data_IF_400570119162
#
_entry.id   IF_400570119162
#
_cell.length_a   1.000
_cell.length_b   1.000
_cell.length_c   1.000
_cell.angle_alpha   90.00
_cell.angle_beta   90.00
_cell.angle_gamma   90.00
#
_symmetry.space_group_name_H-M   'P 1'
#
loop_
_entity.id
_entity.type
_entity.pdbx_description
1 polymer ?
#
# COMPACT_ATOMS: atom_id res chain seq x y z
N UNK A 1 -0.78 -15.53 19.48
CA UNK A 1 -0.19 -16.10 18.20
C UNK A 1 -0.43 -16.67 17.52
N UNK A 2 -0.86 -17.97 17.37
CA UNK A 2 -1.37 -18.84 16.37
C UNK A 2 -2.83 -18.03 15.93
N UNK A 3 -3.53 -17.86 16.72
CA UNK A 3 -4.87 -17.33 15.95
C UNK A 3 -4.15 -16.07 14.38
N UNK A 4 -3.62 -15.29 14.22
CA UNK A 4 -3.46 -14.61 13.24
C UNK A 4 -2.62 -15.35 12.26
N UNK A 5 -2.09 -16.32 12.76
CA UNK A 5 -1.63 -17.50 11.59
C UNK A 5 -2.45 -18.10 10.57
N UNK A 6 -3.85 -18.93 11.66
CA UNK A 6 -5.03 -19.34 11.30
C UNK A 6 -5.60 -18.43 10.49
N UNK A 7 -5.88 -16.99 10.74
CA UNK A 7 -6.55 -15.99 9.36
C UNK A 7 -5.34 -15.54 8.59
N UNK A 8 -4.56 -15.03 8.01
CA UNK A 8 -3.63 -15.66 6.94
C UNK A 8 -3.64 -16.71 6.17
N UNK A 9 -3.57 -17.93 7.26
CA UNK A 9 -3.77 -19.29 6.14
C UNK A 9 -5.12 -19.19 5.62
N UNK A 10 -6.50 -18.55 6.56
CA UNK A 10 -7.49 -18.87 5.96
C UNK A 10 -8.20 -17.83 4.86
N UNK A 11 -7.23 -16.57 4.95
CA UNK A 11 -7.48 -15.32 3.40
C UNK A 11 -6.66 -16.15 2.36
N UNK A 12 -5.56 -16.49 2.55
CA UNK A 12 -4.44 -17.24 1.52
C UNK A 12 -5.80 -18.32 0.88
N UNK A 13 -6.24 -19.15 1.56
CA UNK A 13 -7.27 -20.41 1.14
C UNK A 13 -8.28 -19.67 0.13
N UNK A 14 -8.55 -18.56 0.70
CA UNK A 14 -9.97 -18.01 0.64
C UNK A 14 -9.54 -17.38 -1.12
N UNK A 15 -8.43 -16.73 -1.19
CA UNK A 15 -7.76 -16.01 -2.23
C UNK A 15 -7.44 -17.34 -2.95
N UNK A 16 -7.07 -18.23 -2.93
CA UNK A 16 -6.64 -19.44 -4.14
C UNK A 16 -7.97 -19.70 -4.59
N UNK A 17 -8.98 -19.57 -4.32
CA UNK A 17 -10.63 -20.30 -4.35
C UNK A 17 -11.62 -19.58 -5.06
N UNK A 18 -10.89 -18.44 -5.79
CA UNK A 18 -11.89 -16.83 -6.42
C UNK A 18 -13.12 -17.40 -6.68
N UNK A 19 -13.45 -18.58 -7.25
CA UNK A 19 -14.79 -19.42 -7.63
C UNK A 19 -16.00 -19.88 -6.92
N UNK A 20 -14.88 -19.88 -5.25
CA UNK A 20 -15.88 -20.47 -4.46
C UNK A 20 -15.83 -19.35 -3.26
N UNK A 21 -15.00 -18.44 -3.00
CA UNK A 21 -14.91 -17.63 -2.18
C UNK A 21 -15.08 -16.38 -2.94
N UNK A 22 -16.07 -15.29 -2.85
CA UNK A 22 -15.96 -14.25 -3.43
C UNK A 22 -15.30 -13.38 -2.48
N UNK A 23 -14.23 -12.91 -3.09
CA UNK A 23 -13.70 -11.79 -2.39
C UNK A 23 -14.65 -10.78 -2.38
N UNK A 24 -14.81 -9.51 -1.06
CA UNK A 24 -14.86 -8.52 -0.85
C UNK A 24 -14.91 -7.50 -2.11
N UNK A 25 -16.09 -7.68 -2.82
CA UNK A 25 -16.30 -6.80 -4.39
C UNK A 25 -15.58 -5.17 -3.73
N UNK A 26 -14.35 -4.46 -3.41
CA UNK A 26 -14.02 -3.33 -3.19
C UNK A 26 -14.44 -2.54 -5.11
N UNK A 27 -15.56 -1.59 -4.54
CA UNK A 27 -16.33 -0.92 -5.61
C UNK A 27 -15.26 -0.03 -6.45
N UNK A 28 -14.11 -0.73 -6.54
CA UNK A 28 -12.98 0.10 -7.31
C UNK A 28 -13.00 0.20 -8.91
N UNK A 29 -13.81 -0.21 -9.27
CA UNK A 29 -14.28 0.13 -10.81
C UNK A 29 -15.34 0.92 -10.48
N UNK A 30 -16.06 1.58 -9.88
CA UNK A 30 -16.70 2.83 -9.86
C UNK A 30 -16.36 4.20 -9.08
N UNK A 31 -14.89 4.45 -9.48
CA UNK A 31 -14.41 5.87 -9.10
C UNK A 31 -15.33 6.79 -9.24
N UNK A 32 -16.17 7.08 -10.03
CA UNK A 32 -16.74 8.31 -10.46
C UNK A 32 -17.45 8.52 -9.57
N UNK A 33 -17.93 7.23 -9.21
CA UNK A 33 -19.49 7.29 -7.69
C UNK A 33 -18.79 6.88 -6.59
N UNK A 34 -17.30 7.36 -5.87
CA UNK A 34 -16.94 7.43 -4.55
C UNK A 34 -16.85 8.77 -3.81
N UNK A 35 -17.05 8.38 -2.90
CA UNK A 35 -17.40 9.67 -2.08
C UNK A 35 -15.88 10.01 -1.64
N UNK A 36 -14.88 9.77 -1.91
CA UNK A 36 -13.59 10.68 -2.54
C UNK A 36 -13.14 10.96 -3.31
N UNK A 37 -13.96 12.42 -3.79
CA UNK A 37 -13.55 12.96 -5.37
C UNK A 37 -12.35 13.62 -4.95
N UNK A 38 -11.76 13.98 -4.06
CA UNK A 38 -11.04 14.96 -3.60
C UNK A 38 -9.57 14.20 -2.94
N UNK A 39 -8.78 13.97 -3.66
CA UNK A 39 -7.40 13.20 -3.61
C UNK A 39 -6.97 13.88 -2.65
N UNK A 40 -6.29 12.79 -1.35
CA UNK A 40 -5.94 12.84 -0.21
C UNK A 40 -4.59 13.23 -0.53
N UNK A 41 -3.54 14.15 0.29
CA UNK A 41 -2.18 14.31 -0.34
C UNK A 41 -1.49 12.88 0.54
N UNK A 42 -1.18 12.40 -0.41
CA UNK A 42 -0.28 10.75 0.69
C UNK A 42 0.73 10.76 0.06
N UNK A 43 1.51 9.79 0.48
CA UNK A 43 2.97 9.75 0.17
C UNK A 43 3.35 8.17 -0.31
N UNK A 44 3.54 8.06 -1.93
CA UNK A 44 3.97 6.92 -2.22
C UNK A 44 5.48 6.17 -2.30
N UNK A 45 5.67 5.19 -1.36
CA UNK A 45 6.79 4.86 -1.20
C UNK A 45 7.11 3.35 -1.86
N UNK A 46 8.17 3.60 -3.03
CA UNK A 46 8.12 2.21 -3.21
C UNK A 46 9.67 1.43 -2.87
N UNK A 47 9.42 0.26 -2.11
CA UNK A 47 10.89 -0.27 -1.40
C UNK A 47 11.20 -1.50 -2.35
N UNK A 48 12.09 -0.76 -3.26
CA UNK A 48 12.97 -1.67 -4.71
C UNK A 48 13.73 -2.90 -3.67
N UNK A 49 13.62 -3.90 -3.96
CA UNK A 49 13.81 -5.29 -3.57
C UNK A 49 13.91 -6.28 -2.88
N UNK A 50 12.62 -5.14 -2.67
CA UNK A 50 12.04 -6.35 -1.10
C UNK A 50 10.66 -6.92 -1.15
N UNK A 51 10.64 -8.08 -0.72
CA UNK A 51 9.37 -8.83 -1.20
C UNK A 51 8.09 -8.59 -0.76
N UNK A 52 7.35 -9.36 -1.20
CA UNK A 52 5.41 -8.88 -0.97
C UNK A 52 5.70 -8.88 0.87
N UNK A 53 5.18 -8.06 1.32
CA UNK A 53 4.78 -8.52 2.80
C UNK A 53 6.13 -8.08 3.37
N UNK A 54 7.25 -7.71 3.10
CA UNK A 54 8.57 -7.18 3.63
C UNK A 54 8.62 -6.87 5.19
N UNK A 55 7.23 -6.12 5.19
CA UNK A 55 7.05 -5.14 7.08
C UNK A 55 7.01 -6.57 8.49
N UNK A 56 6.88 -7.95 7.77
CA UNK A 56 6.99 -8.77 7.96
C UNK A 56 8.64 -9.32 9.04
N UNK A 57 9.92 -8.26 8.01
CA UNK A 57 11.29 -8.68 8.21
C UNK A 57 11.65 -7.58 9.33
N UNK A 58 11.08 -8.05 10.34
CA UNK A 58 10.85 -7.30 11.72
C UNK A 58 12.21 -6.25 12.10
N UNK A 59 13.59 -6.65 11.39
CA UNK A 59 15.25 -6.18 11.74
C UNK A 59 15.19 -5.49 10.28
N UNK A 60 14.67 -5.30 9.39
CA UNK A 60 15.29 -5.02 8.24
C UNK A 60 14.87 -3.48 8.06
N UNK A 61 16.02 -2.46 7.61
CA UNK A 61 15.63 -1.34 7.69
C UNK A 61 14.53 -0.67 7.20
N UNK A 62 14.10 -1.12 5.94
CA UNK A 62 12.84 -1.00 5.19
C UNK A 62 11.80 -0.99 6.02
N UNK A 63 11.89 -2.25 6.72
CA UNK A 63 10.51 -2.60 7.24
C UNK A 63 10.43 -1.63 8.89
N UNK A 64 11.45 -0.77 9.36
CA UNK A 64 11.38 -0.49 10.34
C UNK A 64 10.89 1.24 9.93
N UNK A 65 11.30 1.38 8.70
CA UNK A 65 11.07 3.09 8.19
C UNK A 65 9.62 2.68 7.23
N UNK A 66 9.01 1.61 6.76
CA UNK A 66 7.62 1.83 6.56
C UNK A 66 6.53 1.86 7.70
N UNK A 67 6.92 0.68 8.98
CA UNK A 67 6.22 1.38 10.07
C UNK A 67 6.93 2.82 10.83
N UNK A 68 7.21 3.34 10.92
CA UNK A 68 7.76 5.18 10.87
C UNK A 68 6.88 5.91 10.12
N UNK A 69 7.05 5.59 9.15
CA UNK A 69 6.38 6.23 8.02
C UNK A 69 4.22 5.92 7.96
N UNK A 70 4.13 5.15 8.12
CA UNK A 70 2.47 4.92 8.95
C UNK A 70 2.33 5.49 9.85
N UNK A 71 3.12 5.17 11.15
CA UNK A 71 2.90 5.96 12.01
C UNK A 71 2.97 7.43 12.02
N UNK A 72 3.88 8.20 11.24
CA UNK A 72 3.75 9.28 11.33
C UNK A 72 2.72 9.65 10.22
N UNK A 73 1.98 8.79 9.14
CA UNK A 73 0.66 9.53 8.46
C UNK A 73 -0.31 9.31 9.50
N UNK A 74 -0.78 8.03 10.01
CA UNK A 74 -1.67 8.06 11.70
C UNK A 74 -2.19 8.91 12.48
N UNK A 75 -0.71 9.51 12.72
CA UNK A 75 -0.45 10.64 14.04
C UNK A 75 -0.50 12.19 12.94
N UNK A 76 -0.71 12.68 11.89
CA UNK A 76 -0.78 13.31 11.12
C UNK A 76 -2.45 13.36 10.83
N UNK A 77 -2.86 12.41 9.87
CA UNK A 77 -4.55 12.17 9.71
C UNK A 77 -5.77 12.20 10.91
N UNK A 78 -4.95 11.71 12.45
CA UNK A 78 -5.72 11.49 13.55
C UNK A 78 -5.46 13.31 14.06
N UNK A 79 -4.73 13.87 14.23
CA UNK A 79 -4.75 15.25 14.67
C UNK A 79 -4.99 16.22 13.97
N UNK A 80 -6.60 16.92 14.33
CA UNK A 80 -7.50 17.61 13.71
C UNK A 80 -6.43 19.35 13.25
N UNK A 81 -5.63 19.28 13.58
CA UNK A 81 -5.11 20.41 13.57
C UNK A 81 -3.30 20.44 12.31
N UNK A 82 -3.60 19.33 11.29
CA UNK A 82 -2.29 19.73 10.50
C UNK A 82 -2.87 19.24 9.26
N UNK A 83 -2.58 20.61 8.47
CA UNK A 83 -2.69 20.40 6.91
C UNK A 83 -1.80 19.14 6.21
N UNK A 84 -2.16 18.60 5.20
CA UNK A 84 -1.41 17.13 5.14
C UNK A 84 -0.44 17.88 3.99
N UNK A 85 1.04 17.53 3.77
CA UNK A 85 2.26 17.89 3.29
C UNK A 85 1.35 17.62 1.70
N UNK A 86 1.90 18.02 0.71
CA UNK A 86 1.89 17.73 -0.53
C UNK A 86 2.32 16.51 -1.28
N UNK A 87 1.48 15.49 -1.85
CA UNK A 87 1.88 14.55 -2.09
C UNK A 87 3.39 14.07 -3.03
N UNK A 88 3.71 13.17 -2.22
CA UNK A 88 5.34 13.20 -2.99
C UNK A 88 5.20 11.12 -3.01
N UNK A 89 6.25 11.14 -4.05
CA UNK A 89 6.33 9.50 -4.65
C UNK A 89 8.24 9.57 -4.39
N UNK A 90 8.34 8.76 -3.70
CA UNK A 90 9.37 8.31 -2.91
C UNK A 90 10.52 6.62 -3.80
N UNK A 91 11.26 6.07 -4.00
CA UNK A 91 12.00 5.80 -4.31
C UNK A 91 12.93 5.26 -2.91
N UNK A 92 13.31 4.06 -2.58
CA UNK A 92 13.46 3.47 -1.51
C UNK A 92 14.22 2.24 -2.12
N UNK A 93 15.86 2.13 -1.35
CA UNK A 93 16.50 0.96 -2.07
C UNK A 93 16.92 -0.32 -1.14
N UNK A 94 17.35 -1.27 -0.74
CA UNK A 94 17.43 -2.68 0.11
C UNK A 94 18.10 -1.83 1.18
N UNK A 95 19.04 -0.87 1.35
CA UNK A 95 19.63 0.02 2.63
C UNK A 95 18.75 1.15 3.10
N UNK A 96 17.42 1.06 2.74
CA UNK A 96 16.57 2.57 3.23
C UNK A 96 16.83 3.79 2.45
N UNK A 97 17.90 3.92 1.89
CA UNK A 97 18.34 5.39 1.26
C UNK A 97 17.36 5.45 -0.08
N UNK A 98 17.04 6.95 0.15
CA UNK A 98 15.94 7.95 -0.74
C UNK A 98 16.88 7.61 -2.32
N UNK A 99 16.25 7.53 -3.29
CA UNK A 99 16.04 7.97 -4.51
C UNK A 99 15.33 8.33 -5.47
N UNK A 100 15.29 9.03 -6.74
CA UNK A 100 14.64 9.17 -7.68
C UNK A 100 13.39 7.85 -7.85
N UNK A 101 12.42 8.00 -8.82
CA UNK A 101 11.49 7.02 -9.18
C UNK A 101 12.27 6.50 -10.67
N UNK A 102 12.81 5.38 -11.15
CA UNK A 102 12.76 5.06 -12.29
C UNK A 102 11.38 4.69 -12.87
N UNK A 103 11.76 5.33 -14.51
CA UNK A 103 10.57 5.53 -15.45
C UNK A 103 9.29 4.50 -15.49
N UNK A 104 9.90 2.71 -15.14
CA UNK A 104 9.19 1.76 -14.55
C UNK A 104 7.79 2.23 -13.63
N UNK A 105 8.18 2.97 -12.85
CA UNK A 105 7.52 3.37 -11.17
C UNK A 105 6.43 4.28 -11.68
N UNK A 106 7.06 5.22 -12.65
CA UNK A 106 5.96 6.09 -12.95
C UNK A 106 4.77 5.81 -13.62
N UNK A 107 4.75 4.43 -14.56
CA UNK A 107 3.83 3.77 -14.85
C UNK A 107 2.38 3.48 -14.14
N UNK A 108 2.92 3.06 -12.79
CA UNK A 108 1.81 3.30 -11.49
C UNK A 108 0.92 4.31 -11.27
N UNK A 109 1.69 5.69 -11.70
CA UNK A 109 1.10 6.93 -11.69
C UNK A 109 -0.07 7.05 -12.81
N UNK A 110 0.04 5.92 -14.21
CA UNK A 110 -0.84 6.69 -14.99
C UNK A 110 -2.35 6.41 -14.91
N UNK A 111 -2.58 5.69 -13.76
CA UNK A 111 -3.66 5.35 -13.41
C UNK A 111 -4.66 4.50 -14.80
N UNK A 112 -4.27 3.90 -15.86
CA UNK A 112 -4.56 3.25 -17.05
C UNK A 112 -5.25 1.97 -16.62
N UNK A 113 -4.95 1.49 -15.56
CA UNK A 113 -5.49 0.55 -15.00
C UNK A 113 -6.18 0.21 -13.59
N UNK A 114 -6.97 1.60 -13.30
CA UNK A 114 -7.48 1.15 -12.05
C UNK A 114 -8.84 0.34 -12.09
N UNK A 115 -8.68 -0.58 -11.05
CA UNK A 115 -9.94 -1.34 -10.94
C UNK A 115 -9.48 -2.73 -11.66
N UNK A 116 -8.65 -3.07 -12.64
CA UNK A 116 -8.34 -4.40 -13.30
C UNK A 116 -7.62 -5.33 -12.28
N UNK A 117 -8.49 -6.23 -12.19
CA UNK A 117 -8.00 -7.48 -11.55
C UNK A 117 -6.87 -8.12 -12.74
N UNK A 118 -5.84 -8.56 -12.43
CA UNK A 118 -4.85 -9.51 -13.01
C UNK A 118 -6.08 -10.77 -13.24
N UNK A 119 -6.19 -11.32 -14.49
CA UNK A 119 -6.50 -12.26 -14.64
C UNK A 119 -5.56 -13.57 -15.04
#
# INVERSE_FOLDING_TARGET
>A
DERLRDEIIYFAHKSAEPTKYKDPSYNAGKFEKSPFQTPTNTTLEIYEEMPHDFQFLMEHVCSTKSYERMAEFITRVTNILNDLPPSSYNYINVKGEFGPLKERHEKVLNWDKIGIVPS
#
